data_IF_592794816315
#
_entry.id   IF_592794816315
#
_cell.length_a   1.000
_cell.length_b   1.000
_cell.length_c   1.000
_cell.angle_alpha   90.00
_cell.angle_beta   90.00
_cell.angle_gamma   90.00
#
_symmetry.space_group_name_H-M   'P 1'
#
loop_
_entity.id
_entity.type
_entity.pdbx_description
1 polymer ?
#
# COMPACT_ATOMS: atom_id res chain seq x y z
N UNK A 1 12.76 19.45 50.36
CA UNK A 1 14.22 19.01 50.43
C UNK A 1 14.83 19.03 48.81
N UNK A 2 14.51 17.93 48.61
CA UNK A 2 14.60 17.34 47.39
C UNK A 2 14.55 18.49 45.92
N UNK A 3 13.58 18.79 46.01
CA UNK A 3 12.78 19.84 44.99
C UNK A 3 13.77 21.29 44.86
N UNK A 4 13.79 21.75 45.94
CA UNK A 4 14.91 22.86 46.16
C UNK A 4 16.32 23.02 45.61
N UNK A 5 16.70 22.04 45.93
CA UNK A 5 18.04 21.58 45.55
C UNK A 5 18.38 20.93 44.09
N UNK A 6 17.43 20.13 43.50
CA UNK A 6 17.82 19.95 42.16
C UNK A 6 17.16 20.92 40.57
N UNK A 7 16.20 22.25 41.57
CA UNK A 7 16.38 23.09 40.60
C UNK A 7 17.58 23.87 40.53
N UNK A 8 18.23 23.98 41.62
CA UNK A 8 19.83 24.76 42.00
C UNK A 8 20.16 23.88 41.06
N UNK A 9 20.66 22.86 41.13
CA UNK A 9 21.81 22.18 40.32
C UNK A 9 21.69 22.11 38.54
N UNK A 10 20.50 22.47 38.43
CA UNK A 10 20.01 21.86 37.17
C UNK A 10 20.36 23.70 36.63
N UNK A 11 20.47 24.72 37.08
CA UNK A 11 20.74 26.06 37.05
C UNK A 11 21.99 26.00 36.73
N UNK A 12 22.98 25.47 37.81
CA UNK A 12 24.53 25.63 37.95
C UNK A 12 24.70 24.66 36.89
N UNK A 13 24.43 23.52 36.38
CA UNK A 13 25.18 22.98 35.37
C UNK A 13 24.94 23.59 34.00
N UNK A 14 24.13 24.65 34.30
CA UNK A 14 23.89 25.68 32.62
C UNK A 14 24.73 26.98 33.19
N UNK A 15 25.34 26.88 34.15
CA UNK A 15 26.60 28.09 34.27
C UNK A 15 27.28 28.65 33.33
N UNK A 16 27.53 30.04 33.07
CA UNK A 16 29.10 30.39 32.29
C UNK A 16 30.12 30.07 32.71
N UNK A 17 30.24 29.99 33.94
CA UNK A 17 31.64 29.80 34.54
C UNK A 17 31.70 28.40 35.14
N UNK A 18 33.10 27.74 34.26
CA UNK A 18 34.06 25.84 34.70
C UNK A 18 33.43 25.64 35.41
N UNK A 19 34.18 26.20 36.74
CA UNK A 19 34.49 25.87 38.02
C UNK A 19 32.77 25.93 38.77
N UNK A 20 31.89 26.22 38.44
CA UNK A 20 30.73 26.42 39.03
C UNK A 20 29.91 25.05 38.27
N UNK A 21 30.24 24.95 36.68
CA UNK A 21 29.86 23.82 36.84
C UNK A 21 30.49 22.43 36.97
N UNK A 22 31.81 22.55 36.68
CA UNK A 22 32.74 20.98 37.68
C UNK A 22 31.70 20.63 38.88
N UNK A 23 31.65 21.86 39.78
CA UNK A 23 31.13 21.88 41.36
C UNK A 23 30.13 21.05 41.29
N UNK A 24 28.86 21.88 40.38
CA UNK A 24 27.27 20.89 39.61
C UNK A 24 27.53 19.99 39.55
N UNK A 25 28.48 19.49 38.82
CA UNK A 25 28.66 17.35 38.44
C UNK A 25 29.28 16.74 39.33
N UNK A 26 29.94 17.90 40.20
CA UNK A 26 30.51 16.49 41.26
C UNK A 26 29.24 16.08 42.23
N UNK A 27 28.65 17.50 42.82
CA UNK A 27 27.51 17.33 43.51
C UNK A 27 26.63 16.61 42.56
N UNK A 28 26.30 16.68 41.77
CA UNK A 28 25.37 15.83 40.61
C UNK A 28 25.39 13.86 40.65
N UNK A 29 27.04 14.00 40.69
CA UNK A 29 27.47 12.48 40.66
C UNK A 29 26.91 11.95 42.19
N UNK A 30 27.83 12.16 42.84
CA UNK A 30 27.35 12.02 44.38
C UNK A 30 26.04 12.10 45.04
N UNK A 31 24.76 12.75 44.55
CA UNK A 31 23.47 12.77 44.49
C UNK A 31 22.91 11.77 43.92
N UNK A 32 23.41 11.16 42.79
CA UNK A 32 23.22 9.73 41.99
C UNK A 32 23.43 8.90 42.68
N UNK A 33 25.04 8.35 43.69
CA UNK A 33 25.44 8.08 44.07
C UNK A 33 24.20 7.75 45.18
N UNK A 34 24.15 8.58 46.08
CA UNK A 34 23.10 8.56 46.99
C UNK A 34 21.93 7.71 46.90
N UNK A 35 21.09 7.97 46.08
CA UNK A 35 19.73 8.05 45.32
C UNK A 35 19.82 6.53 45.03
N UNK A 36 20.72 6.07 44.23
CA UNK A 36 21.16 4.28 43.79
C UNK A 36 21.74 3.52 45.13
N UNK A 37 21.87 4.16 45.59
CA UNK A 37 21.91 3.10 47.27
C UNK A 37 21.04 2.91 47.87
N UNK A 38 20.46 4.25 48.14
CA UNK A 38 19.02 3.98 49.13
C UNK A 38 17.75 3.47 48.30
N UNK A 39 17.37 2.25 49.32
CA UNK A 39 16.26 1.21 49.28
C UNK A 39 14.87 1.89 49.20
N UNK A 40 14.74 2.71 49.38
CA UNK A 40 13.57 3.60 49.66
C UNK A 40 13.42 5.39 49.23
N UNK A 41 14.11 5.14 48.13
CA UNK A 41 14.16 6.22 47.46
C UNK A 41 12.75 6.07 46.21
N UNK A 42 11.67 7.72 46.75
CA UNK A 42 10.30 7.38 46.02
C UNK A 42 10.90 7.94 45.08
N UNK A 43 10.88 7.48 43.71
CA UNK A 43 11.04 7.39 42.86
C UNK A 43 10.31 8.14 41.70
N UNK A 44 8.62 7.93 42.47
CA UNK A 44 7.28 8.57 41.47
C UNK A 44 7.66 10.13 42.29
N UNK A 45 8.11 10.55 43.44
CA UNK A 45 8.48 12.26 43.23
C UNK A 45 9.77 12.35 42.10
N UNK A 46 10.62 12.00 42.06
CA UNK A 46 11.87 12.33 40.87
C UNK A 46 11.13 12.40 39.53
N UNK A 47 10.17 11.45 39.32
CA UNK A 47 9.53 11.49 38.12
C UNK A 47 8.40 12.72 37.98
N UNK A 48 7.86 13.59 38.89
CA UNK A 48 7.87 14.54 38.85
C UNK A 48 7.72 15.20 38.84
N UNK A 49 9.28 15.66 38.78
CA UNK A 49 10.01 16.66 38.41
C UNK A 49 10.63 16.60 37.00
N UNK A 50 11.15 15.31 36.70
CA UNK A 50 11.81 15.14 35.16
C UNK A 50 10.35 15.23 34.62
N UNK A 51 9.07 14.93 34.57
CA UNK A 51 8.21 15.60 33.72
C UNK A 51 7.78 17.03 33.60
N UNK A 52 7.70 17.85 34.45
CA UNK A 52 8.12 19.17 34.93
C UNK A 52 8.90 19.80 34.00
N UNK A 53 10.05 19.20 33.76
CA UNK A 53 11.25 19.69 32.89
C UNK A 53 11.73 19.24 31.33
N UNK A 54 10.91 17.62 31.42
CA UNK A 54 11.17 17.07 29.64
C UNK A 54 11.60 17.76 28.83
N UNK A 55 10.49 19.01 28.60
CA UNK A 55 10.40 19.99 27.45
C UNK A 55 11.57 20.79 27.78
N UNK A 56 12.46 21.25 28.12
CA UNK A 56 13.80 21.95 28.48
C UNK A 56 14.45 22.46 27.51
N UNK A 57 14.89 23.39 26.93
CA UNK A 57 15.12 24.01 25.88
C UNK A 57 16.62 23.89 25.78
N UNK A 58 17.15 23.95 26.84
CA UNK A 58 18.83 24.01 27.16
C UNK A 58 19.40 22.85 26.83
N UNK A 59 20.49 22.59 25.91
CA UNK A 59 20.99 21.25 25.95
C UNK A 59 21.66 20.34 27.15
N UNK A 60 22.38 22.09 28.17
CA UNK A 60 22.49 21.29 29.11
C UNK A 60 21.70 20.75 30.47
N UNK A 61 20.44 21.21 30.40
CA UNK A 61 19.27 20.87 31.13
C UNK A 61 18.70 19.16 30.77
N UNK A 62 18.54 19.39 29.05
CA UNK A 62 18.11 18.00 28.04
C UNK A 62 19.42 16.85 28.67
N UNK A 63 20.60 17.42 28.62
CA UNK A 63 21.95 16.35 28.91
C UNK A 63 21.65 15.86 30.60
N UNK A 64 21.33 17.20 31.39
CA UNK A 64 21.05 16.31 32.90
C UNK A 64 20.04 15.68 33.19
N UNK A 65 18.75 15.87 32.85
CA UNK A 65 17.60 15.17 32.69
C UNK A 65 17.61 13.41 32.13
N UNK A 66 18.54 13.37 31.09
CA UNK A 66 19.10 12.47 30.14
C UNK A 66 20.04 11.28 31.45
N UNK A 67 20.67 12.56 31.77
CA UNK A 67 21.69 11.38 32.39
C UNK A 67 20.55 10.81 34.24
N UNK A 68 20.37 11.38 34.34
CA UNK A 68 19.35 11.09 35.85
C UNK A 68 18.71 9.35 35.55
N UNK A 69 17.14 9.88 34.22
CA UNK A 69 16.67 8.88 33.95
C UNK A 69 17.68 7.90 33.67
N UNK A 70 18.84 7.51 33.30
CA UNK A 70 20.18 6.73 32.76
C UNK A 70 20.75 5.94 34.22
N UNK A 71 20.81 6.88 35.29
CA UNK A 71 21.24 6.60 36.57
C UNK A 71 20.13 5.80 37.57
N UNK A 72 18.75 6.15 36.81
CA UNK A 72 17.86 5.53 37.80
C UNK A 72 17.06 4.53 37.17
N UNK A 73 17.53 4.16 35.78
CA UNK A 73 17.81 2.70 34.78
C UNK A 73 18.68 2.04 35.16
N UNK A 74 19.42 2.25 35.49
CA UNK A 74 20.78 1.52 36.18
C UNK A 74 20.91 1.04 37.33
N UNK A 75 19.99 1.90 38.43
CA UNK A 75 19.52 1.16 39.89
C UNK A 75 18.45 0.31 40.00
N UNK A 76 19.13 -1.02 40.63
CA UNK A 76 18.58 -2.10 40.49
C UNK A 76 17.28 -1.82 41.45
N UNK A 77 17.32 -1.15 42.34
CA UNK A 77 16.22 -1.23 43.58
C UNK A 77 14.85 -0.89 43.14
N UNK A 78 15.11 -0.04 41.64
CA UNK A 78 13.83 1.05 41.34
C UNK A 78 13.58 0.56 40.52
N UNK A 79 12.39 0.81 39.09
CA UNK A 79 11.62 0.82 37.89
C UNK A 79 11.45 2.45 37.60
N UNK A 80 12.04 2.70 36.88
CA UNK A 80 11.40 4.13 36.00
C UNK A 80 10.74 3.74 35.02
N UNK A 81 10.87 2.17 34.12
CA UNK A 81 9.77 2.23 33.49
C UNK A 81 8.11 2.22 33.04
N UNK A 82 7.54 2.03 34.37
CA UNK A 82 6.22 2.11 34.11
C UNK A 82 6.31 4.19 33.92
N UNK A 83 7.34 4.68 34.09
CA UNK A 83 6.76 5.96 33.79
C UNK A 83 7.22 7.19 32.37
N UNK A 84 8.01 6.08 32.39
CA UNK A 84 8.25 5.81 30.67
C UNK A 84 7.12 6.69 29.60
N UNK A 85 5.96 6.27 29.61
CA UNK A 85 5.20 6.69 28.85
C UNK A 85 4.81 8.18 28.82
N UNK A 86 5.55 8.71 29.87
CA UNK A 86 5.00 10.01 30.51
C UNK A 86 6.38 10.90 30.32
N UNK A 87 7.19 10.61 29.72
CA UNK A 87 7.99 11.47 29.53
C UNK A 87 9.05 10.59 27.72
N UNK A 88 8.41 10.10 27.49
CA UNK A 88 9.19 9.37 25.89
C UNK A 88 8.86 10.54 25.15
N UNK A 89 8.05 11.65 24.84
CA UNK A 89 7.76 12.38 23.83
C UNK A 89 9.00 13.24 24.11
N UNK A 90 9.58 13.77 25.12
CA UNK A 90 10.39 14.57 25.32
C UNK A 90 11.86 14.50 25.24
N UNK A 91 11.91 12.84 25.76
CA UNK A 91 13.41 12.36 24.95
C UNK A 91 13.47 12.19 23.40
N UNK A 92 12.43 11.72 22.63
CA UNK A 92 12.31 11.47 21.14
C UNK A 92 12.56 13.34 20.71
N UNK A 93 12.14 14.24 21.34
CA UNK A 93 12.29 15.37 20.94
C UNK A 93 13.99 15.92 20.92
N UNK A 94 14.70 15.12 22.25
CA UNK A 94 16.16 15.58 22.73
C UNK A 94 16.73 14.98 21.36
N UNK A 95 16.58 13.60 20.71
CA UNK A 95 16.74 13.42 19.48
C UNK A 95 17.19 14.23 18.14
N UNK A 96 16.21 15.50 17.99
CA UNK A 96 16.47 16.54 17.74
C UNK A 96 17.26 17.59 18.18
N UNK A 97 18.45 17.61 19.04
CA UNK A 97 19.00 18.66 19.86
C UNK A 97 20.13 19.07 18.65
N UNK A 98 20.63 20.26 18.93
CA UNK A 98 21.20 20.51 18.25
C UNK A 98 22.93 20.47 18.68
N UNK A 99 22.82 20.12 19.73
CA UNK A 99 24.40 19.25 20.80
C UNK A 99 24.70 17.59 20.49
N UNK A 100 25.54 17.30 19.45
CA UNK A 100 25.73 15.84 19.25
C UNK A 100 25.75 14.72 20.57
N UNK A 101 26.23 15.49 21.45
CA UNK A 101 26.55 14.77 22.78
C UNK A 101 25.19 15.05 23.90
N UNK A 102 24.53 15.46 23.55
CA UNK A 102 22.51 15.35 23.64
C UNK A 102 22.53 14.35 23.15
N UNK A 103 21.89 14.07 21.93
CA UNK A 103 21.50 12.78 20.65
C UNK A 103 22.36 11.97 21.13
N UNK A 104 23.64 11.50 21.49
CA UNK A 104 24.58 10.59 21.82
C UNK A 104 23.93 9.68 22.98
N UNK A 105 23.37 10.29 24.18
CA UNK A 105 23.34 10.08 25.38
C UNK A 105 21.83 9.64 25.39
N UNK A 106 21.40 10.48 24.55
CA UNK A 106 19.77 10.65 24.69
C UNK A 106 19.40 8.65 23.85
N UNK A 107 20.02 8.36 22.86
CA UNK A 107 20.01 7.65 21.71
C UNK A 107 20.58 6.22 22.50
N UNK A 108 21.42 6.44 23.10
CA UNK A 108 21.57 5.32 24.58
C UNK A 108 20.74 4.84 25.61
N UNK A 109 20.50 6.17 25.87
CA UNK A 109 19.47 5.65 27.19
C UNK A 109 18.23 5.18 26.40
N UNK A 110 17.62 5.47 25.52
CA UNK A 110 16.58 4.84 24.65
C UNK A 110 16.70 3.84 24.22
N UNK A 111 17.83 3.28 23.86
CA UNK A 111 18.46 1.73 24.13
C UNK A 111 18.24 0.85 24.71
N UNK A 112 18.79 1.38 25.90
CA UNK A 112 18.84 0.77 27.51
C UNK A 112 17.04 0.84 27.80
N UNK A 113 15.97 1.40 27.40
CA UNK A 113 14.84 1.10 27.90
C UNK A 113 14.16 0.17 26.94
N UNK A 114 14.70 0.47 25.78
CA UNK A 114 13.79 -0.54 25.00
C UNK A 114 13.91 -2.05 25.26
N UNK A 115 15.77 -2.25 25.56
CA UNK A 115 15.96 -3.38 26.27
C UNK A 115 15.17 -3.96 27.65
N UNK A 116 15.06 -3.12 28.37
CA UNK A 116 14.33 -3.12 29.68
C UNK A 116 13.64 -3.52 29.43
N UNK A 117 12.44 -3.05 28.20
CA UNK A 117 10.69 -3.43 28.00
C UNK A 117 11.20 -4.93 27.57
N UNK A 118 12.01 -5.00 26.79
CA UNK A 118 11.90 -6.85 26.51
C UNK A 118 12.57 -7.50 27.25
N UNK A 119 12.97 -7.57 28.38
CA UNK A 119 13.62 -8.46 29.38
C UNK A 119 12.14 -8.64 30.43
N UNK A 120 11.17 -7.38 30.24
CA UNK A 120 10.22 -7.15 31.63
C UNK A 120 9.24 -8.38 31.33
N UNK A 121 8.83 -8.52 32.88
CA UNK A 121 7.84 -9.70 32.75
C UNK A 121 6.47 -9.18 32.79
N UNK A 122 5.32 -10.23 31.92
CA UNK A 122 3.82 -9.92 31.59
C UNK A 122 3.26 -9.07 32.63
N UNK A 123 3.65 -8.70 33.57
CA UNK A 123 2.81 -8.23 35.30
C UNK A 123 3.09 -6.99 35.52
N UNK A 124 4.52 -6.68 34.69
CA UNK A 124 4.95 -5.14 34.30
C UNK A 124 4.19 -4.58 33.17
N UNK A 125 3.68 -4.41 32.26
CA UNK A 125 3.54 -4.52 31.21
C UNK A 125 2.75 -3.04 31.02
N UNK A 126 3.68 -2.02 30.59
CA UNK A 126 3.82 -0.89 30.29
C UNK A 126 2.69 -0.19 29.39
N UNK A 127 2.08 1.07 29.06
CA UNK A 127 1.45 1.25 28.70
C UNK A 127 1.62 1.72 27.61
N UNK A 128 1.63 0.23 26.17
CA UNK A 128 2.48 0.42 25.23
C UNK A 128 1.36 1.10 23.85
N UNK A 129 0.20 1.51 24.35
CA UNK A 129 -0.92 2.32 24.02
C UNK A 129 -0.48 3.78 23.48
N UNK A 130 0.02 4.23 24.59
CA UNK A 130 0.76 5.90 24.66
C UNK A 130 2.16 5.95 23.83
N UNK A 131 2.72 4.90 24.10
CA UNK A 131 4.42 4.62 23.48
C UNK A 131 4.09 5.05 21.84
N UNK A 132 2.92 3.98 21.59
CA UNK A 132 2.96 3.63 19.65
C UNK A 132 2.52 4.65 19.38
N UNK A 133 2.05 5.78 19.61
CA UNK A 133 0.71 7.01 19.34
C UNK A 133 2.13 7.50 19.13
N UNK A 134 3.19 8.03 20.58
CA UNK A 134 4.07 9.18 20.30
C UNK A 134 5.03 8.54 19.59
N UNK A 135 5.65 7.07 19.25
CA UNK A 135 6.34 6.95 18.06
C UNK A 135 5.85 7.00 17.13
N UNK A 136 4.89 7.28 16.46
CA UNK A 136 4.02 7.03 15.02
C UNK A 136 4.18 8.53 14.77
N UNK A 137 4.09 9.23 15.51
CA UNK A 137 4.34 10.98 15.75
C UNK A 137 5.85 10.73 15.33
N UNK A 138 6.73 10.95 16.07
CA UNK A 138 8.22 11.05 15.66
C UNK A 138 9.04 10.48 14.54
N UNK A 139 7.82 9.04 13.97
CA UNK A 139 8.21 8.49 13.13
C UNK A 139 7.78 9.47 11.58
N UNK A 140 6.71 9.68 11.30
CA UNK A 140 5.94 10.90 10.77
C UNK A 140 6.19 12.64 10.62
N UNK A 141 6.67 12.99 11.63
CA UNK A 141 7.58 14.31 11.60
C UNK A 141 8.78 14.70 10.60
N UNK A 142 8.46 15.84 10.38
CA UNK A 142 9.84 16.35 9.66
C UNK A 142 10.71 16.32 10.50
N UNK A 143 11.42 15.63 11.23
CA UNK A 143 12.53 15.00 11.98
C UNK A 143 13.68 14.50 11.17
N UNK A 144 14.72 14.87 12.50
CA UNK A 144 16.01 14.31 12.50
C UNK A 144 15.91 13.00 11.30
N UNK A 145 16.65 12.23 10.53
CA UNK A 145 16.64 10.97 10.11
C UNK A 145 16.86 9.93 11.72
N UNK A 146 17.55 10.01 12.58
CA UNK A 146 17.95 9.76 13.42
C UNK A 146 16.69 9.29 14.41
N UNK A 147 15.85 10.22 14.98
CA UNK A 147 14.41 10.30 15.55
C UNK A 147 13.83 9.18 14.45
N UNK A 148 13.66 9.46 13.79
CA UNK A 148 13.04 8.78 12.68
C UNK A 148 13.21 7.02 12.77
N UNK A 149 14.58 6.96 12.67
CA UNK A 149 15.11 5.48 13.05
C UNK A 149 14.62 4.65 13.92
N UNK A 150 14.96 5.98 15.37
CA UNK A 150 14.58 5.40 16.63
C UNK A 150 13.38 5.09 16.76
N UNK A 151 12.37 5.83 16.16
CA UNK A 151 10.88 5.85 16.81
C UNK A 151 10.58 4.25 15.90
N UNK A 152 11.09 3.92 14.34
CA UNK A 152 10.85 3.05 13.92
C UNK A 152 11.38 1.49 14.41
N UNK A 153 12.65 1.55 14.74
CA UNK A 153 13.07 0.34 15.65
C UNK A 153 12.09 -0.17 16.98
N UNK A 154 11.61 1.20 17.07
CA UNK A 154 10.66 0.67 18.68
C UNK A 154 9.59 0.09 18.39
N UNK A 155 8.75 0.90 16.91
CA UNK A 155 8.12 0.29 16.59
C UNK A 155 7.97 -1.07 16.53
N UNK A 156 9.26 -1.54 15.24
CA UNK A 156 9.65 -2.64 15.06
C UNK A 156 9.66 -3.95 15.92
N UNK A 157 10.34 -3.13 17.24
CA UNK A 157 10.12 -4.46 18.34
C UNK A 157 8.80 -4.42 19.02
N UNK A 158 7.91 -3.43 19.74
CA UNK A 158 6.62 -3.68 19.65
C UNK A 158 5.96 -4.34 19.02
N UNK A 159 5.78 -5.06 17.58
CA UNK A 159 5.62 -6.46 17.02
C UNK A 159 5.94 -7.63 17.28
N UNK A 160 7.04 -7.54 17.32
CA UNK A 160 7.98 -8.61 17.91
C UNK A 160 7.58 -9.22 19.04
N UNK A 161 7.11 -8.23 20.43
CA UNK A 161 6.70 -8.94 21.62
C UNK A 161 5.14 -8.47 21.59
N UNK A 162 4.41 -8.30 20.86
CA UNK A 162 2.86 -7.91 21.41
C UNK A 162 1.86 -8.13 19.72
N UNK A 163 2.25 -8.67 19.26
CA UNK A 163 1.60 -9.18 17.90
C UNK A 163 0.25 -8.64 17.58
N UNK A 164 -0.43 -9.17 18.18
CA UNK A 164 -2.12 -8.93 18.19
C UNK A 164 -2.60 -8.02 18.43
N UNK A 165 -2.07 -7.30 19.58
CA UNK A 165 -2.72 -6.57 20.36
C UNK A 165 -2.21 -4.96 19.76
N UNK A 166 -1.66 -4.75 18.46
CA UNK A 166 -1.23 -3.80 17.67
C UNK A 166 -1.79 -3.61 16.79
N UNK A 167 -3.07 -4.45 16.27
CA UNK A 167 -3.76 -4.42 15.50
C UNK A 167 -4.85 -3.03 14.88
N UNK A 168 -5.26 -2.72 16.10
CA UNK A 168 -5.92 -1.26 16.28
C UNK A 168 -5.21 -0.06 15.82
N UNK A 169 -3.70 -0.04 15.95
CA UNK A 169 -3.15 0.77 15.72
C UNK A 169 -2.23 0.51 14.05
N UNK A 170 -2.47 -0.19 13.32
CA UNK A 170 -2.71 -0.94 12.22
C UNK A 170 -2.53 0.43 10.88
N UNK A 171 -3.12 1.52 11.12
CA UNK A 171 -3.30 2.80 10.15
C UNK A 171 -2.52 3.82 10.28
N UNK A 172 -1.97 3.91 11.39
CA UNK A 172 -0.76 4.21 12.60
C UNK A 172 0.51 3.82 11.99
N UNK A 173 0.68 2.65 12.10
CA UNK A 173 2.06 1.78 11.52
C UNK A 173 2.04 2.19 10.22
N UNK A 174 1.04 1.96 9.68
CA UNK A 174 1.47 2.35 7.71
C UNK A 174 1.14 3.98 7.60
N UNK A 175 0.77 4.54 8.37
CA UNK A 175 1.67 6.37 8.20
C UNK A 175 2.44 5.95 8.08
N UNK A 176 3.69 5.65 9.66
CA UNK A 176 4.44 5.84 9.99
C UNK A 176 5.47 5.04 8.67
N UNK A 177 4.80 4.22 8.10
CA UNK A 177 6.25 3.29 7.13
C UNK A 177 6.21 3.40 5.88
N UNK A 178 5.00 3.42 4.88
CA UNK A 178 4.44 3.55 3.88
C UNK A 178 5.31 5.09 3.20
N UNK A 179 5.81 5.81 3.39
CA UNK A 179 6.04 7.10 2.65
C UNK A 179 7.68 6.50 2.60
N UNK A 180 8.34 5.67 3.43
CA UNK A 180 10.04 5.40 3.72
C UNK A 180 10.01 3.66 3.36
N UNK A 181 9.42 3.34 2.73
CA UNK A 181 9.53 1.96 2.21
C UNK A 181 11.12 1.94 0.86
N UNK A 182 11.03 2.65 0.56
CA UNK A 182 12.38 2.57 -0.23
C UNK A 182 13.46 3.46 0.24
N UNK A 183 13.43 3.67 1.56
CA UNK A 183 14.37 3.93 2.40
C UNK A 183 15.33 2.12 2.78
N UNK A 184 16.33 2.57 2.64
CA UNK A 184 17.49 1.17 3.16
C UNK A 184 17.42 1.09 4.58
N UNK A 185 17.77 2.89 5.20
CA UNK A 185 18.72 2.88 6.48
C UNK A 185 17.25 2.77 7.23
N UNK A 186 15.83 2.96 6.88
CA UNK A 186 14.76 2.39 7.75
C UNK A 186 14.45 1.51 7.51
N UNK A 187 13.94 0.21 8.84
CA UNK A 187 13.39 -0.47 8.75
C UNK A 187 11.70 -1.12 8.03
N UNK A 188 11.46 -0.28 7.51
CA UNK A 188 9.30 0.29 7.19
C UNK A 188 9.20 -1.29 6.48
N UNK A 189 10.54 -1.69 5.51
CA UNK A 189 10.49 -2.97 4.78
C UNK A 189 9.89 -3.72 5.39
N UNK A 190 10.74 -4.05 6.72
CA UNK A 190 11.17 -5.09 7.24
C UNK A 190 9.69 -5.14 8.27
N UNK A 191 8.87 -3.94 8.95
CA UNK A 191 7.83 -3.54 9.29
C UNK A 191 6.65 -4.05 8.59
N UNK A 192 6.74 -3.22 7.42
CA UNK A 192 5.80 -3.71 6.38
C UNK A 192 5.32 -5.13 6.28
N UNK A 193 6.54 -6.30 6.24
CA UNK A 193 6.34 -7.23 5.79
C UNK A 193 5.72 -8.42 7.23
N UNK A 194 6.22 -7.71 8.30
CA UNK A 194 6.17 -8.36 9.63
C UNK A 194 3.83 -7.96 9.76
N UNK A 195 3.63 -6.75 9.86
CA UNK A 195 3.04 -6.57 9.70
C UNK A 195 1.63 -6.95 9.15
N UNK A 196 2.36 -7.39 7.73
CA UNK A 196 1.00 -7.91 6.42
C UNK A 196 0.82 -9.89 7.21
N UNK A 197 1.88 -9.89 7.84
CA UNK A 197 2.14 -11.50 8.20
C UNK A 197 1.15 -11.85 9.44
N UNK A 198 1.10 -10.42 10.28
CA UNK A 198 0.30 -10.57 11.39
C UNK A 198 -1.14 -10.21 11.34
N UNK A 199 -1.66 -9.44 10.24
CA UNK A 199 -2.83 -9.34 10.07
C UNK A 199 -3.82 -10.76 10.05
N UNK A 200 -5.22 -10.82 10.62
CA UNK A 200 -6.08 -11.67 10.75
C UNK A 200 -7.42 -11.47 10.70
N UNK A 201 -8.13 -12.14 10.57
CA UNK A 201 -9.45 -11.82 10.33
C UNK A 201 -10.34 -11.59 11.46
N UNK A 202 -10.09 -11.41 12.92
CA UNK A 202 -10.68 -11.08 13.94
C UNK A 202 -9.90 -9.73 14.19
N UNK A 203 -9.08 -9.10 13.65
CA UNK A 203 -8.34 -7.86 14.17
C UNK A 203 -9.54 -6.58 14.32
N UNK A 204 -9.35 -6.15 15.47
CA UNK A 204 -10.20 -5.06 15.72
C UNK A 204 -9.40 -3.78 15.46
N UNK A 205 -9.33 -3.69 13.79
CA UNK A 205 -9.00 -2.99 12.89
C UNK A 205 -9.77 -2.06 12.53
N UNK A 206 -9.08 -0.86 12.76
CA UNK A 206 -10.39 0.14 11.86
C UNK A 206 -10.27 0.58 10.40
N UNK A 207 -11.13 0.14 9.98
CA UNK A 207 -10.89 -0.40 7.92
C UNK A 207 -10.81 0.61 7.55
N UNK A 208 -11.39 1.91 7.65
CA UNK A 208 -11.77 2.87 6.89
C UNK A 208 -10.48 4.20 7.34
N UNK A 209 -9.90 3.96 8.07
CA UNK A 209 -8.36 4.57 8.65
C UNK A 209 -7.41 3.66 7.56
N UNK A 210 -7.46 2.43 8.30
CA UNK A 210 -6.22 2.12 7.20
C UNK A 210 -6.41 1.82 5.34
N UNK A 211 -7.79 1.60 4.77
CA UNK A 211 -7.70 2.29 3.54
C UNK A 211 -7.75 3.64 3.08
N UNK A 212 -8.18 5.01 4.18
CA UNK A 212 -8.08 6.37 4.06
C UNK A 212 -6.49 6.33 3.58
N UNK A 213 -5.06 5.80 4.67
CA UNK A 213 -3.23 5.34 4.58
C UNK A 213 -3.34 4.66 3.07
N UNK A 214 -3.44 3.62 2.72
CA UNK A 214 -3.40 2.64 1.44
C UNK A 214 -3.65 4.19 0.60
N UNK A 215 -4.83 4.14 0.07
CA UNK A 215 -5.14 5.28 -1.26
C UNK A 215 -4.33 6.22 -0.80
N UNK A 216 -4.25 6.85 -0.30
CA UNK A 216 -3.28 7.94 -0.09
C UNK A 216 -1.93 8.08 -0.93
N UNK A 217 -1.37 6.75 -0.79
CA UNK A 217 -0.19 6.12 -0.94
C UNK A 217 -0.10 5.47 -2.18
N UNK A 218 -1.00 5.24 -3.05
CA UNK A 218 -0.93 4.37 -4.22
C UNK A 218 -0.50 5.18 -5.00
N UNK A 219 -0.27 6.18 -5.54
CA UNK A 219 0.66 7.01 -6.52
C UNK A 219 1.70 7.51 -6.15
N UNK A 220 2.14 6.96 -5.51
CA UNK A 220 3.37 7.46 -3.95
C UNK A 220 4.69 7.55 -5.38
N UNK A 221 5.43 8.41 -5.60
CA UNK A 221 6.85 8.93 -5.96
C UNK A 221 7.73 7.29 -6.22
N UNK A 222 8.10 6.63 -4.69
CA UNK A 222 8.72 5.37 -4.80
C UNK A 222 7.78 4.14 -5.34
N UNK A 223 8.18 3.40 -6.00
CA UNK A 223 7.79 2.03 -6.46
C UNK A 223 7.32 1.05 -5.79
N UNK A 224 8.25 0.77 -4.70
CA UNK A 224 8.51 -0.38 -3.22
C UNK A 224 7.20 0.19 -2.22
N UNK A 225 6.70 1.80 -2.73
CA UNK A 225 5.32 2.02 -1.34
C UNK A 225 4.40 1.68 -2.66
N UNK A 226 4.48 1.70 -3.80
CA UNK A 226 2.96 1.42 -4.56
C UNK A 226 2.67 -0.28 -4.54
N UNK A 227 3.81 -0.65 -5.01
CA UNK A 227 3.71 -1.89 -4.59
C UNK A 227 2.98 -2.76 -3.47
N UNK A 228 3.69 -1.95 -2.37
CA UNK A 228 3.36 -2.26 -0.39
C UNK A 228 1.67 -2.21 -0.44
N UNK A 229 0.87 -0.68 -0.99
CA UNK A 229 0.02 -0.77 -1.01
C UNK A 229 -0.80 -1.55 -1.77
N UNK A 230 -0.44 -1.83 -2.87
CA UNK A 230 -1.57 -3.46 -3.67
C UNK A 230 -0.98 -4.41 -3.04
N UNK A 231 -0.53 -5.07 -2.43
CA UNK A 231 -0.13 -6.07 -1.77
C UNK A 231 -1.02 -5.91 -0.42
N UNK A 232 -1.33 -4.71 0.45
CA UNK A 232 -2.53 -4.83 1.34
C UNK A 232 -3.32 -4.61 0.83
N UNK A 233 -4.12 -4.42 -0.17
CA UNK A 233 -5.33 -3.84 -0.68
C UNK A 233 -5.78 -5.48 -0.87
N UNK A 234 -4.64 -5.99 -1.53
CA UNK A 234 -4.95 -7.26 -2.52
C UNK A 234 -4.91 -8.30 -0.76
N UNK A 235 -4.31 -8.20 0.01
CA UNK A 235 -4.15 -9.43 0.95
C UNK A 235 -5.32 -9.11 2.38
N UNK A 236 -6.25 -7.76 2.02
CA UNK A 236 -7.22 -7.55 2.83
C UNK A 236 -8.49 -7.61 1.95
N UNK A 237 -8.47 -8.03 0.76
CA UNK A 237 -9.59 -8.46 -0.44
C UNK A 237 -9.59 -9.77 -0.30
N UNK A 238 -8.73 -10.65 -0.02
CA UNK A 238 -8.06 -12.25 0.05
C UNK A 238 -8.82 -12.45 1.20
N UNK A 239 -8.35 -12.06 2.67
CA UNK A 239 -8.39 -12.17 3.90
C UNK A 239 -10.02 -11.76 4.12
N UNK A 240 -10.63 -10.95 3.86
CA UNK A 240 -11.45 -10.03 4.90
C UNK A 240 -12.04 -9.50 3.96
N UNK A 241 -12.43 -10.23 2.87
CA UNK A 241 -13.78 -9.25 1.89
C UNK A 241 -14.41 -8.68 2.53
N UNK A 242 -15.51 -9.33 3.23
CA UNK A 242 -16.74 -8.73 4.12
C UNK A 242 -16.38 -7.21 4.61
N UNK A 243 -15.31 -7.25 5.52
CA UNK A 243 -14.66 -6.04 5.50
C UNK A 243 -14.42 -4.80 4.38
N UNK A 244 -13.67 -5.00 3.42
CA UNK A 244 -13.49 -4.20 2.31
C UNK A 244 -14.81 -3.78 1.68
N UNK A 245 -15.35 -4.99 1.45
CA UNK A 245 -16.54 -4.22 -0.01
C UNK A 245 -17.23 -2.93 0.34
N UNK A 246 -17.44 -2.45 1.64
CA UNK A 246 -18.04 -1.09 1.81
C UNK A 246 -17.04 -0.08 1.04
N UNK A 247 -15.87 -0.26 0.74
CA UNK A 247 -14.81 0.72 0.49
C UNK A 247 -14.72 0.63 -0.95
N UNK A 248 -15.16 -0.73 -1.72
CA UNK A 248 -14.81 -1.04 -3.01
C UNK A 248 -15.25 0.25 -4.05
N UNK A 249 -16.20 1.04 -3.81
CA UNK A 249 -16.47 2.30 -4.25
C UNK A 249 -15.14 3.37 -4.57
N UNK A 250 -14.34 3.59 -4.04
CA UNK A 250 -13.28 4.33 -3.67
C UNK A 250 -12.25 3.59 -4.05
N UNK A 251 -11.61 2.38 -3.47
CA UNK A 251 -10.67 1.48 -4.24
C UNK A 251 -10.97 1.18 -5.83
N UNK A 252 -11.69 0.51 -6.37
CA UNK A 252 -11.81 0.39 -7.48
C UNK A 252 -11.40 1.67 -8.43
N UNK A 253 -12.03 2.60 -8.37
CA UNK A 253 -11.35 4.03 -9.09
C UNK A 253 -9.95 4.42 -9.22
N UNK A 254 -9.39 4.04 -7.99
CA UNK A 254 -8.16 4.31 -7.87
C UNK A 254 -7.18 3.25 -8.59
N UNK A 255 -7.87 1.71 -8.19
CA UNK A 255 -7.03 0.55 -9.12
C UNK A 255 -6.95 0.69 -10.57
N UNK A 256 -8.13 1.48 -11.47
CA UNK A 256 -8.24 1.69 -12.52
C UNK A 256 -7.45 3.25 -13.06
N UNK A 257 -7.37 3.97 -12.27
CA UNK A 257 -6.36 4.80 -12.19
C UNK A 257 -4.15 4.57 -12.16
N UNK A 258 -4.09 3.44 -11.74
CA UNK A 258 -2.87 2.44 -11.57
C UNK A 258 -2.65 2.08 -12.78
N UNK A 259 -3.99 1.67 -13.80
CA UNK A 259 -3.29 0.95 -14.86
C UNK A 259 -2.36 1.60 -15.77
N UNK A 260 -2.41 3.53 -15.41
CA UNK A 260 -1.69 4.21 -16.27
C UNK A 260 -0.19 4.33 -15.76
N UNK A 261 0.54 3.57 -14.72
CA UNK A 261 1.34 3.27 -13.99
C UNK A 261 2.60 3.00 -14.95
N UNK A 262 3.44 4.12 -14.83
CA UNK A 262 4.96 3.52 -15.64
C UNK A 262 5.58 2.36 -15.16
N UNK A 263 5.11 1.84 -13.87
CA UNK A 263 6.43 0.54 -13.51
C UNK A 263 5.24 -0.93 -14.13
N UNK A 264 5.77 -1.50 -14.83
CA UNK A 264 5.24 -2.71 -15.24
C UNK A 264 4.85 -3.91 -13.89
N UNK A 265 5.90 -3.68 -12.81
CA UNK A 265 5.89 -4.78 -11.75
C UNK A 265 4.56 -4.17 -10.79
N UNK A 266 4.39 -2.55 -11.09
CA UNK A 266 2.69 -1.95 -10.37
C UNK A 266 1.76 -2.12 -11.03
N UNK A 267 1.60 -2.04 -12.73
CA UNK A 267 0.91 -2.42 -13.00
C UNK A 267 0.07 -3.88 -13.52
N UNK A 268 1.11 -5.14 -13.41
CA UNK A 268 0.97 -6.38 -13.19
C UNK A 268 0.47 -6.99 -12.10
N UNK A 269 0.66 -6.12 -10.80
CA UNK A 269 0.37 -6.89 -9.47
C UNK A 269 -1.01 -6.19 -9.17
N UNK A 270 -1.70 -4.88 -10.07
CA UNK A 270 -2.47 -3.91 -9.73
C UNK A 270 -3.61 -4.97 -10.99
N UNK A 271 -3.30 -5.45 -12.19
CA UNK A 271 -3.77 -6.43 -12.69
C UNK A 271 -4.46 -7.91 -11.86
N UNK A 272 -3.45 -8.30 -11.55
CA UNK A 272 -3.87 -9.23 -10.75
C UNK A 272 -5.17 -9.46 -9.18
N UNK A 273 -4.88 -8.03 -8.87
CA UNK A 273 -6.05 -7.60 -8.21
C UNK A 273 -7.26 -7.20 -8.62
N UNK A 274 -7.62 -6.13 -9.62
CA UNK A 274 -8.75 -6.35 -10.55
C UNK A 274 -9.26 -7.66 -10.97
N UNK A 275 -8.37 -8.52 -11.39
CA UNK A 275 -8.92 -9.96 -11.47
C UNK A 275 -9.62 -10.65 -11.01
N UNK A 276 -8.79 -11.04 -9.12
CA UNK A 276 -9.08 -11.60 -8.15
C UNK A 276 -10.51 -10.67 -7.74
N UNK A 277 -10.70 -9.59 -8.11
CA UNK A 277 -12.29 -8.88 -7.54
C UNK A 277 -13.21 -9.22 -8.99
N UNK A 278 -12.67 -9.66 -10.42
CA UNK A 278 -13.95 -9.60 -11.27
C UNK A 278 -14.42 -11.07 -10.85
N UNK A 279 -13.19 -12.10 -10.36
CA UNK A 279 -13.74 -13.39 -10.30
C UNK A 279 -14.60 -13.37 -8.58
N UNK A 280 -14.98 -12.91 -8.21
CA UNK A 280 -15.76 -12.77 -6.86
C UNK A 280 -16.90 -13.19 -7.21
N UNK A 281 -17.33 -14.46 -6.70
CA UNK A 281 -18.49 -14.83 -6.91
C UNK A 281 -19.38 -14.72 -6.05
N UNK A 282 -19.84 -13.33 -5.18
CA UNK A 282 -20.88 -12.64 -4.32
C UNK A 282 -21.21 -11.49 -5.51
N UNK A 283 -22.12 -12.15 -6.64
CA UNK A 283 -22.76 -11.58 -7.60
C UNK A 283 -24.19 -10.37 -7.17
N UNK A 284 -24.40 -10.57 -5.80
CA UNK A 284 -25.87 -10.27 -5.17
C UNK A 284 -25.77 -8.43 -5.04
N UNK A 285 -24.59 -7.91 -5.24
CA UNK A 285 -23.38 -6.87 -4.77
C UNK A 285 -23.89 -5.99 -5.63
N UNK A 286 -23.65 -6.06 -7.36
CA UNK A 286 -24.00 -5.11 -8.37
C UNK A 286 -24.92 -4.93 -8.77
N UNK A 287 -25.51 -3.93 -9.12
CA UNK A 287 -26.67 -3.48 -10.13
C UNK A 287 -26.34 -3.00 -11.10
N UNK A 288 -26.06 -4.62 -12.44
CA UNK A 288 -26.03 -4.10 -13.09
C UNK A 288 -26.86 -3.05 -14.38
N UNK A 289 -27.76 -2.74 -13.28
CA UNK A 289 -29.02 -1.47 -13.78
C UNK A 289 -28.24 -0.30 -14.10
N UNK A 290 -27.42 -0.19 -13.50
CA UNK A 290 -26.66 1.16 -13.07
C UNK A 290 -25.73 1.53 -14.88
N UNK A 291 -25.48 0.55 -15.30
CA UNK A 291 -24.32 0.55 -16.32
C UNK A 291 -25.65 0.85 -17.50
N UNK A 292 -26.63 0.93 -17.46
CA UNK A 292 -27.91 2.07 -18.63
C UNK A 292 -27.72 1.10 -20.12
N UNK A 293 -27.35 -0.78 -19.64
CA UNK A 293 -27.38 -1.63 -21.06
C UNK A 293 -28.78 -1.68 -21.85
N UNK A 294 -28.79 -1.81 -22.83
CA UNK A 294 -30.29 -2.81 -23.60
C UNK A 294 -30.64 -3.97 -22.99
N UNK A 295 -31.51 -4.16 -23.00
CA UNK A 295 -32.10 -6.04 -22.57
C UNK A 295 -31.32 -6.72 -23.56
N UNK A 296 -31.05 -6.83 -24.69
CA UNK A 296 -30.10 -7.28 -25.11
C UNK A 296 -28.51 -7.75 -24.99
N UNK A 297 -27.98 -6.59 -25.22
CA UNK A 297 -26.74 -6.44 -24.60
C UNK A 297 -26.80 -6.78 -22.89
N UNK A 298 -27.40 -7.25 -21.90
CA UNK A 298 -27.61 -7.66 -20.68
C UNK A 298 -27.61 -9.34 -20.70
N UNK A 299 -29.01 -9.68 -22.10
CA UNK A 299 -28.68 -10.66 -22.25
C UNK A 299 -27.77 -11.63 -22.65
N UNK A 300 -26.48 -10.63 -23.69
CA UNK A 300 -25.12 -11.25 -24.50
C UNK A 300 -24.40 -11.28 -23.03
N UNK A 301 -24.38 -10.50 -21.82
CA UNK A 301 -23.36 -10.55 -21.11
C UNK A 301 -23.82 -11.45 -19.77
N UNK A 302 -25.15 -12.15 -19.89
CA UNK A 302 -25.79 -13.12 -18.29
C UNK A 302 -25.27 -14.12 -17.49
N UNK A 303 -23.92 -14.46 -18.17
CA UNK A 303 -22.57 -15.50 -17.67
C UNK A 303 -21.54 -15.07 -17.44
N UNK A 304 -21.68 -13.53 -17.48
CA UNK A 304 -20.14 -12.89 -16.97
C UNK A 304 -20.63 -12.33 -15.58
N UNK A 305 -19.31 -12.21 -15.19
CA UNK A 305 -19.23 -11.97 -13.90
C UNK A 305 -19.64 -9.89 -13.97
N UNK A 306 -20.45 -9.26 -13.07
CA UNK A 306 -20.91 -7.85 -13.15
C UNK A 306 -19.86 -6.88 -12.76
N UNK A 307 -18.37 -7.92 -12.27
CA UNK A 307 -17.44 -7.08 -11.87
C UNK A 307 -16.52 -6.95 -13.05
N UNK A 308 -16.83 -7.65 -13.56
CA UNK A 308 -16.09 -7.61 -14.95
C UNK A 308 -16.28 -6.91 -16.01
N UNK A 309 -17.83 -6.98 -15.78
CA UNK A 309 -18.53 -6.08 -16.99
C UNK A 309 -18.68 -4.44 -16.85
N UNK A 310 -18.40 -4.76 -15.54
CA UNK A 310 -18.34 -2.74 -14.72
C UNK A 310 -16.73 -2.45 -15.01
N UNK A 311 -15.88 -3.40 -14.86
CA UNK A 311 -14.32 -3.47 -15.08
C UNK A 311 -13.89 -3.32 -16.51
N UNK A 312 -15.11 -4.08 -17.80
CA UNK A 312 -14.64 -3.60 -18.85
C UNK A 312 -15.29 -2.57 -19.23
N UNK A 313 -16.17 -1.61 -18.99
CA UNK A 313 -16.84 -0.78 -19.36
C UNK A 313 -15.68 0.56 -19.17
N UNK A 314 -15.35 0.56 -17.58
CA UNK A 314 -14.69 1.12 -17.37
C UNK A 314 -12.90 1.41 -18.01
N UNK A 315 -13.29 -0.05 -18.25
CA UNK A 315 -11.47 -0.09 -19.06
C UNK A 315 -11.70 0.29 -20.66
N UNK A 316 -12.90 0.47 -21.33
CA UNK A 316 -13.08 0.91 -22.58
C UNK A 316 -13.02 2.20 -22.47
N UNK A 317 -14.01 3.50 -21.51
CA UNK A 317 -13.71 4.54 -21.21
C UNK A 317 -12.54 4.85 -20.94
N UNK A 318 -11.20 4.52 -20.41
CA UNK A 318 -10.49 4.73 -19.96
C UNK A 318 -9.31 5.30 -21.08
N UNK A 319 -9.66 4.17 -22.13
CA UNK A 319 -9.01 4.14 -23.66
C UNK A 319 -9.27 4.49 -24.41
N UNK A 320 -10.64 5.21 -24.60
CA UNK A 320 -10.95 5.72 -25.13
C UNK A 320 -10.76 7.38 -24.84
N UNK A 321 -10.77 7.93 -23.64
CA UNK A 321 -10.63 8.65 -22.84
C UNK A 321 -8.71 9.05 -23.17
N UNK A 322 -7.94 8.22 -23.12
CA UNK A 322 -6.83 8.12 -23.20
C UNK A 322 -6.22 7.31 -23.98
N UNK A 323 -6.07 7.97 -25.52
CA UNK A 323 -5.46 6.83 -26.70
C UNK A 323 -3.71 6.81 -26.34
N UNK A 324 -3.53 7.21 -25.64
CA UNK A 324 -1.39 7.08 -25.48
C UNK A 324 -1.77 5.66 -24.60
N UNK A 325 -2.52 5.38 -23.45
CA UNK A 325 -2.55 4.34 -22.39
C UNK A 325 -3.30 3.32 -23.30
N UNK A 326 -4.19 2.97 -24.32
CA UNK A 326 -4.19 2.01 -25.81
C UNK A 326 -3.04 2.05 -26.43
N UNK A 327 -2.45 2.79 -26.89
CA UNK A 327 -1.57 2.48 -27.52
C UNK A 327 -0.29 2.13 -26.68
N UNK A 328 0.75 2.46 -25.58
CA UNK A 328 1.34 1.89 -24.78
C UNK A 328 1.53 0.72 -24.07
N UNK A 329 0.14 0.74 -23.63
CA UNK A 329 -0.03 -0.60 -22.36
C UNK A 329 -1.16 -1.44 -23.03
N UNK A 330 -2.48 -1.32 -23.76
CA UNK A 330 -3.32 -2.21 -23.81
C UNK A 330 -3.19 -3.38 -24.60
N UNK A 331 -2.19 -3.47 -25.04
CA UNK A 331 -1.48 -4.81 -25.33
C UNK A 331 -1.09 -5.82 -24.43
N UNK A 332 -0.10 -4.95 -23.19
CA UNK A 332 -0.36 -5.35 -22.52
C UNK A 332 -1.28 -6.49 -21.33
N UNK A 333 -2.20 -4.92 -21.31
CA UNK A 333 -3.15 -5.42 -20.25
C UNK A 333 -4.36 -6.11 -20.44
N UNK A 334 -4.71 -6.42 -22.20
CA UNK A 334 -5.18 -7.14 -22.51
C UNK A 334 -4.99 -9.00 -22.56
N UNK A 335 -3.71 -8.49 -22.58
CA UNK A 335 -2.79 -9.68 -22.54
C UNK A 335 -2.76 -10.89 -21.40
N UNK A 336 -2.53 -9.86 -20.08
CA UNK A 336 -2.29 -10.31 -18.93
C UNK A 336 -4.03 -10.62 -18.36
N UNK A 337 -4.52 -9.64 -19.08
CA UNK A 337 -6.31 -9.97 -18.38
C UNK A 337 -6.39 -11.48 -19.05
N UNK A 338 -6.26 -11.79 -19.86
CA UNK A 338 -6.40 -13.22 -20.43
C UNK A 338 -5.91 -14.20 -20.35
N UNK A 339 -4.12 -14.09 -19.63
CA UNK A 339 -3.77 -15.07 -18.54
C UNK A 339 -4.16 -14.71 -17.30
N UNK A 340 -5.33 -14.21 -16.58
CA UNK A 340 -5.84 -13.87 -15.18
C UNK A 340 -7.32 -14.75 -14.93
N UNK A 341 -7.84 -14.40 -16.38
CA UNK A 341 -9.33 -14.38 -16.81
C UNK A 341 -9.99 -15.10 -17.78
N UNK A 342 -10.97 -15.63 -17.90
CA UNK A 342 -11.35 -16.51 -19.03
C UNK A 342 -11.44 -15.57 -20.34
N UNK A 343 -10.31 -15.87 -21.26
CA UNK A 343 -10.05 -15.32 -22.21
C UNK A 343 -11.87 -15.09 -23.28
N UNK A 344 -12.44 -16.08 -23.15
CA UNK A 344 -14.07 -16.05 -23.80
C UNK A 344 -14.79 -15.02 -23.23
N UNK A 345 -14.74 -14.24 -21.75
CA UNK A 345 -15.64 -13.74 -20.83
C UNK A 345 -15.25 -12.37 -21.90
N UNK A 346 -13.57 -12.32 -21.49
CA UNK A 346 -12.88 -11.07 -21.81
C UNK A 346 -13.72 -10.44 -23.19
N UNK A 347 -13.19 -11.55 -24.33
CA UNK A 347 -13.72 -11.04 -25.62
C UNK A 347 -14.93 -10.57 -25.89
N UNK A 348 -15.70 -11.42 -25.40
CA UNK A 348 -17.33 -11.47 -25.66
C UNK A 348 -17.51 -10.25 -24.61
N UNK A 349 -17.13 -9.58 -23.54
CA UNK A 349 -17.34 -8.48 -22.84
C UNK A 349 -17.12 -7.13 -23.35
N UNK A 350 -16.07 -7.08 -24.28
CA UNK A 350 -15.32 -5.99 -24.85
C UNK A 350 -16.12 -6.20 -26.06
N UNK A 351 -16.22 -6.91 -26.69
CA UNK A 351 -16.84 -7.27 -27.87
C UNK A 351 -18.09 -6.64 -28.47
N UNK A 352 -19.05 -7.25 -26.81
CA UNK A 352 -20.46 -6.66 -27.00
C UNK A 352 -20.84 -5.14 -26.56
N UNK A 353 -19.90 -4.15 -25.69
CA UNK A 353 -20.03 -3.65 -25.42
C UNK A 353 -19.18 -2.39 -26.18
N UNK A 354 -18.20 -2.85 -27.26
CA UNK A 354 -18.10 -2.09 -28.80
C UNK A 354 -19.02 -2.46 -29.46
N UNK A 355 -19.77 -2.68 -29.21
CA UNK A 355 -20.84 -2.69 -30.30
C UNK A 355 -21.76 -1.56 -29.75
N UNK A 356 -21.97 -1.21 -28.82
CA UNK A 356 -22.60 0.13 -27.89
C UNK A 356 -22.24 1.09 -28.35
N UNK A 357 -20.44 1.41 -28.72
CA UNK A 357 -19.91 2.28 -28.75
C UNK A 357 -20.30 3.36 -30.04
N UNK A 358 -20.58 4.91 -30.13
CA UNK A 358 -20.51 5.31 -31.31
C UNK A 358 -19.00 6.03 -31.91
N UNK A 359 -18.23 6.05 -30.85
CA UNK A 359 -16.50 6.27 -32.06
C UNK A 359 -16.35 5.01 -32.76
N UNK A 360 -16.47 5.39 -33.96
CA UNK A 360 -16.25 4.02 -35.08
C UNK A 360 -14.70 4.14 -35.32
N UNK A 361 -13.97 5.09 -34.67
CA UNK A 361 -12.82 5.40 -35.11
C UNK A 361 -12.03 4.08 -33.98
N UNK A 362 -12.19 4.68 -32.62
CA UNK A 362 -11.99 4.02 -31.17
C UNK A 362 -12.61 2.19 -31.20
N UNK A 363 -13.48 2.08 -32.10
CA UNK A 363 -13.86 0.36 -32.22
C UNK A 363 -13.09 -0.26 -32.87
N UNK A 364 -12.59 0.54 -34.41
CA UNK A 364 -11.46 -0.16 -35.28
C UNK A 364 -10.44 0.07 -34.84
N UNK A 365 -9.74 0.59 -33.58
CA UNK A 365 -8.39 0.51 -32.83
C UNK A 365 -8.59 -0.59 -31.97
N UNK A 366 -8.91 -0.54 -31.14
CA UNK A 366 -9.44 -1.49 -30.61
C UNK A 366 -9.69 -3.35 -30.74
N UNK A 367 -10.59 -3.26 -31.92
CA UNK A 367 -10.54 -4.50 -32.76
C UNK A 367 -9.07 -4.88 -33.40
N UNK A 368 -8.80 -4.16 -34.27
CA UNK A 368 -7.21 -3.87 -34.51
C UNK A 368 -5.96 -4.46 -34.15
N UNK A 369 -6.38 -4.27 -32.39
CA UNK A 369 -5.77 -4.70 -30.89
C UNK A 369 -5.79 -5.72 -30.69
N UNK A 370 -7.35 -6.16 -30.30
CA UNK A 370 -7.91 -7.48 -30.62
C UNK A 370 -7.26 -8.16 -31.41
N UNK A 371 -7.74 -8.22 -32.24
CA UNK A 371 -7.26 -9.24 -33.60
C UNK A 371 -5.56 -9.27 -33.72
N UNK A 372 -4.64 -8.80 -32.78
CA UNK A 372 -3.39 -8.59 -33.12
C UNK A 372 -3.20 -9.61 -32.02
N UNK A 373 -3.73 -9.38 -30.72
CA UNK A 373 -3.74 -10.17 -29.54
C UNK A 373 -4.01 -11.72 -30.09
N UNK A 374 -5.17 -12.01 -30.42
CA UNK A 374 -5.86 -12.96 -30.73
C UNK A 374 -5.31 -14.01 -31.80
N UNK A 375 -4.51 -13.54 -32.37
CA UNK A 375 -4.00 -14.42 -33.57
C UNK A 375 -2.74 -14.62 -33.45
N UNK A 376 -2.10 -14.22 -32.08
CA UNK A 376 -0.34 -13.81 -31.75
C UNK A 376 -0.18 -14.59 -30.36
N UNK A 377 -1.02 -14.45 -29.83
CA UNK A 377 -0.79 -14.29 -28.10
C UNK A 377 -1.02 -16.21 -27.89
N UNK A 378 0.18 -16.61 -27.11
CA UNK A 378 0.19 -17.90 -26.28
C UNK A 378 -1.10 -17.87 -25.52
N UNK A 379 -1.08 -17.16 -24.72
CA UNK A 379 -1.93 -17.62 -23.81
C UNK A 379 -3.89 -17.71 -24.63
N UNK A 380 -3.86 -17.67 -25.86
CA UNK A 380 -5.07 -17.37 -26.48
C UNK A 380 -5.26 -18.86 -27.59
N UNK A 381 -3.88 -19.81 -26.96
CA UNK A 381 -3.93 -20.86 -28.03
C UNK A 381 -5.14 -22.05 -27.83
N UNK A 382 -6.17 -22.19 -26.32
CA UNK A 382 -6.83 -22.88 -26.46
C UNK A 382 -8.04 -22.39 -27.32
N UNK A 383 -8.28 -20.93 -26.69
CA UNK A 383 -9.57 -20.19 -27.55
C UNK A 383 -9.60 -20.42 -28.75
N UNK A 384 -8.11 -20.27 -29.19
CA UNK A 384 -8.12 -20.05 -31.03
C UNK A 384 -8.61 -21.51 -31.62
N UNK A 385 -8.25 -22.87 -30.74
CA UNK A 385 -8.54 -24.22 -31.16
C UNK A 385 -10.28 -24.33 -30.92
N UNK A 386 -10.78 -23.74 -29.91
CA UNK A 386 -12.16 -23.92 -29.77
C UNK A 386 -13.07 -23.19 -30.90
N UNK A 387 -12.21 -21.81 -31.46
CA UNK A 387 -13.35 -21.14 -32.63
C UNK A 387 -12.52 -22.02 -33.70
N UNK A 388 -11.78 -22.21 -33.59
CA UNK A 388 -11.44 -23.52 -35.01
C UNK A 388 -12.12 -24.51 -35.38
N UNK A 389 -12.53 -25.51 -34.12
CA UNK A 389 -13.60 -26.26 -34.24
C UNK A 389 -14.64 -25.69 -34.03
N UNK A 390 -15.47 -24.85 -33.31
CA UNK A 390 -16.71 -24.65 -33.47
C UNK A 390 -17.96 -25.53 -33.37
N UNK A 391 -17.28 -26.66 -32.23
CA UNK A 391 -18.45 -27.38 -31.93
C UNK A 391 -18.67 -27.52 -30.37
N UNK A 392 -19.30 -26.17 -29.81
CA UNK A 392 -19.30 -25.80 -28.59
C UNK A 392 -20.70 -24.89 -29.08
N UNK A 393 -21.62 -24.58 -28.60
CA UNK A 393 -22.58 -23.42 -28.89
C UNK A 393 -22.41 -22.39 -28.13
N UNK A 394 -21.64 -22.49 -26.83
CA UNK A 394 -21.06 -21.13 -26.13
C UNK A 394 -19.72 -20.48 -27.28
N UNK A 395 -19.58 -21.16 -28.05
CA UNK A 395 -17.99 -21.06 -29.38
C UNK A 395 -18.64 -20.44 -30.21
N UNK A 396 -19.94 -20.73 -30.79
CA UNK A 396 -20.58 -20.52 -32.05
C UNK A 396 -21.74 -19.12 -31.88
N UNK A 397 -21.62 -19.07 -30.37
CA UNK A 397 -22.07 -17.67 -29.96
C UNK A 397 -20.72 -16.58 -30.34
N UNK A 398 -19.98 -17.05 -29.44
CA UNK A 398 -18.83 -15.87 -29.42
C UNK A 398 -17.97 -15.81 -30.58
N UNK A 399 -18.18 -16.34 -31.77
CA UNK A 399 -17.95 -16.33 -32.95
C UNK A 399 -18.95 -15.32 -33.89
N UNK A 400 -19.73 -15.49 -33.34
CA UNK A 400 -21.09 -14.96 -34.26
C UNK A 400 -20.68 -13.27 -33.33
N UNK A 401 -20.52 -13.02 -32.09
CA UNK A 401 -20.10 -11.85 -31.45
C UNK A 401 -19.09 -11.14 -31.78
N UNK A 402 -17.69 -11.91 -32.01
CA UNK A 402 -16.30 -11.60 -32.75
C UNK A 402 -16.91 -11.06 -33.93
N UNK A 403 -17.53 -11.81 -34.98
CA UNK A 403 -18.15 -11.38 -36.30
C UNK A 403 -18.62 -10.05 -36.74
N UNK A 404 -19.68 -10.01 -35.72
CA UNK A 404 -20.00 -8.43 -35.76
C UNK A 404 -18.97 -7.15 -35.30
N UNK A 405 -18.53 -7.84 -34.21
CA UNK A 405 -18.00 -6.72 -33.64
C UNK A 405 -16.70 -6.44 -34.83
N UNK A 406 -15.74 -7.67 -35.42
CA UNK A 406 -14.46 -7.75 -36.17
C UNK A 406 -14.76 -6.74 -37.30
N UNK A 407 -16.35 -6.62 -37.82
CA UNK A 407 -16.61 -5.84 -38.93
C UNK A 407 -16.44 -4.14 -39.35
N UNK A 408 -15.58 -3.71 -38.24
CA UNK A 408 -15.27 -2.60 -38.19
C UNK A 408 -14.24 -2.65 -38.25
N UNK A 409 -13.02 -3.85 -38.76
CA UNK A 409 -12.04 -3.80 -39.18
C UNK A 409 -11.85 -4.84 -40.38
N UNK A 410 -12.54 -5.07 -41.58
CA UNK A 410 -12.52 -5.84 -42.90
C UNK A 410 -11.30 -7.06 -42.46
N UNK A 411 -9.76 -6.61 -42.68
CA UNK A 411 -8.66 -7.38 -42.58
C UNK A 411 -8.78 -7.98 -41.20
N UNK A 412 -8.79 -7.65 -40.10
CA UNK A 412 -9.19 -8.51 -39.03
C UNK A 412 -10.09 -9.50 -39.09
N UNK A 413 -11.56 -8.97 -39.98
CA UNK A 413 -12.86 -9.99 -40.14
C UNK A 413 -12.30 -10.95 -40.89
N UNK A 414 -11.49 -10.95 -42.04
CA UNK A 414 -11.10 -11.83 -42.62
C UNK A 414 -9.78 -12.80 -41.86
N UNK A 415 -9.03 -12.03 -41.18
CA UNK A 415 -8.26 -12.96 -40.37
C UNK A 415 -8.85 -13.78 -39.76
N UNK A 416 -10.24 -13.40 -38.83
CA UNK A 416 -10.99 -14.20 -37.74
C UNK A 416 -11.61 -15.80 -38.74
N UNK A 417 -12.23 -15.27 -40.27
CA UNK A 417 -12.53 -16.25 -40.71
C UNK A 417 -11.70 -17.06 -41.41
N UNK A 418 -10.10 -16.69 -41.58
CA UNK A 418 -9.59 -17.62 -41.65
C UNK A 418 -9.11 -19.09 -40.66
N UNK A 419 -9.10 -17.96 -39.34
CA UNK A 419 -8.91 -18.86 -37.92
C UNK A 419 -9.95 -19.60 -38.22
N UNK A 420 -10.99 -19.36 -38.07
CA UNK A 420 -11.94 -20.32 -37.98
C UNK A 420 -12.56 -21.27 -38.95
N UNK A 421 -11.33 -21.44 -39.95
CA UNK A 421 -11.56 -22.29 -40.86
C UNK A 421 -12.83 -22.01 -41.93
N UNK A 422 -13.39 -20.81 -41.86
CA UNK A 422 -14.85 -20.85 -42.75
C UNK A 422 -14.18 -19.83 -44.43
N UNK A 423 -13.27 -20.75 -45.09
CA UNK A 423 -12.63 -20.55 -46.23
C UNK A 423 -13.35 -20.18 -47.23
N UNK A 424 -14.62 -20.75 -47.46
CA UNK A 424 -15.89 -19.40 -48.58
C UNK A 424 -16.11 -18.78 -48.31
N UNK A 425 -16.62 -18.03 -46.82
CA UNK A 425 -16.88 -16.80 -46.30
C UNK A 425 -15.42 -16.15 -46.39
N UNK A 426 -14.43 -16.09 -45.82
CA UNK A 426 -13.49 -15.58 -46.09
C UNK A 426 -13.24 -15.41 -47.60
N UNK A 427 -13.05 -16.10 -48.34
CA UNK A 427 -13.09 -15.77 -50.03
C UNK A 427 -13.95 -14.59 -50.53
N UNK A 428 -15.15 -14.83 -50.25
CA UNK A 428 -16.22 -13.75 -50.63
C UNK A 428 -16.05 -12.51 -50.08
N UNK A 429 -15.23 -12.54 -48.32
CA UNK A 429 -15.04 -11.09 -47.92
C UNK A 429 -13.93 -10.53 -48.85
N UNK A 430 -13.04 -11.37 -48.90
CA UNK A 430 -11.83 -10.84 -50.04
C UNK A 430 -11.62 -10.22 -51.13
N UNK A 431 -13.19 -10.56 -51.89
CA UNK A 431 -13.82 -10.04 -53.22
C UNK A 431 -14.20 -8.91 -52.87
N UNK A 432 -14.81 -8.28 -51.73
CA UNK A 432 -15.08 -7.26 -51.40
C UNK A 432 -14.33 -6.12 -51.10
N UNK A 433 -12.63 -6.63 -50.66
CA UNK A 433 -11.69 -5.79 -50.24
C UNK A 433 -11.39 -4.21 -51.20
N UNK A 434 -11.45 -4.70 -53.06
CA UNK A 434 -11.10 -3.59 -53.52
C UNK A 434 -12.30 -2.22 -53.12
N UNK A 435 -13.36 -2.67 -52.07
CA UNK A 435 -13.79 -1.42 -51.56
C UNK A 435 -13.45 -0.47 -50.83
N UNK A 436 -12.16 -1.21 -50.30
CA UNK A 436 -11.38 -0.60 -48.88
C UNK A 436 -10.72 0.86 -49.96
N UNK A 437 -10.77 1.89 -49.15
CA UNK A 437 -9.84 2.61 -49.01
C UNK A 437 -8.63 2.64 -48.85
N UNK A 438 -7.25 1.96 -49.95
CA UNK A 438 -6.11 1.87 -49.03
C UNK A 438 -5.46 2.91 -48.98
N UNK A 439 -5.23 2.35 -47.54
CA UNK A 439 -3.78 3.49 -46.80
C UNK A 439 -3.14 2.87 -45.83
N UNK A 440 -1.98 3.30 -45.81
CA UNK A 440 -0.81 2.81 -44.85
C UNK A 440 -1.36 1.63 -43.85
N UNK A 441 -2.30 2.08 -42.96
CA UNK A 441 -2.86 1.53 -42.10
C UNK A 441 -3.40 -0.20 -42.27
N UNK A 442 -4.32 -0.45 -43.39
CA UNK A 442 -5.08 -1.22 -44.22
C UNK A 442 -3.57 -2.33 -44.89
N UNK A 443 -2.78 -1.63 -45.45
CA UNK A 443 -1.75 -2.36 -45.77
C UNK A 443 -0.59 -2.89 -44.73
N UNK A 444 -0.75 -2.30 -43.82
CA UNK A 444 -0.23 -2.76 -42.39
C UNK A 444 -0.81 -3.90 -41.97
N UNK A 445 -1.88 -3.96 -41.68
CA UNK A 445 -3.13 -4.94 -41.44
C UNK A 445 -2.78 -6.07 -42.38
N UNK A 446 -3.04 -5.96 -43.46
CA UNK A 446 -2.08 -6.95 -44.80
C UNK A 446 -1.39 -7.91 -44.27
N UNK A 447 -0.33 -6.95 -43.97
CA UNK A 447 1.03 -7.55 -43.97
C UNK A 447 1.42 -8.40 -42.83
N UNK A 448 0.32 -7.89 -41.54
CA UNK A 448 0.39 -8.51 -40.12
C UNK A 448 -0.56 -9.86 -40.44
N UNK A 449 -1.70 -9.98 -41.50
CA UNK A 449 -2.39 -11.31 -41.79
C UNK A 449 -1.83 -12.36 -42.01
#
# INVERSE_FOLDING_TARGET
MIRTRECAIMHLSADSDVNVRSGADLLDRLLKDIVIASSTFDVAQLMVLIRERIYAQNSSNRKFIVSWLSAMLTAPQVSVVPYLPEVLDGLFQMLGDGQPGVRDVTEALLGQFLERIQQAQPEDEVNLCNMVNVLIVHATHEGSVLTRRTALIWLSQFIEMHSTRLLPYLSGYLTAILPYLGDDQLKATEINTRLLALFTQDAGVKMNAVIAVLLKHVKHEHRETRMAVLNWIRHLHKNVPAKIFPYMDRIFPTLLSVLSDTCDDVLLLDLQLLSDVCEEKNVNLIDIEELHLDSHTKEQLSNISPYLIKFAVSLLKMFRDDPSLLSERGVLIIRQLCLLLDPSHIYRSISVLLMCEGNVEFVSQMVAMLNGILLTATELFEMRDQLKALENEEYVSLFECLYRCWAYQPIALLGLCILSQNYEHATQLAGYLWRLDVTADVLIEIDRL
#
